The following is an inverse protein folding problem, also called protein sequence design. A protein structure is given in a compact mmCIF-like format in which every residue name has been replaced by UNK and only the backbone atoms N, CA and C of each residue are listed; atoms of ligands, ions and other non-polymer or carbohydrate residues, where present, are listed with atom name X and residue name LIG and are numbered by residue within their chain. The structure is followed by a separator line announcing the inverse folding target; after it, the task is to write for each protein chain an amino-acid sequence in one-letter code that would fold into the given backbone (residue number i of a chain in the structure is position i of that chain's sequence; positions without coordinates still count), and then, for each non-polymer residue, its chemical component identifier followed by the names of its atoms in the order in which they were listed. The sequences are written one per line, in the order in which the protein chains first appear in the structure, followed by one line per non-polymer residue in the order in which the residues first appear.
data_IF_523951343143
#
_entry.id   IF_523951343143
#
_cell.length_a   1.000
_cell.length_b   1.000
_cell.length_c   1.000
_cell.angle_alpha   90.00
_cell.angle_beta   90.00
_cell.angle_gamma   90.00
#
_symmetry.space_group_name_H-M   'P 1'
#
loop_
_entity.id
_entity.type
_entity.pdbx_description
1 polymer ?
#
# COMPACT_ATOMS: atom_id res chain seq x y z
N UNK A 1 2.74 53.28 -29.90
CA UNK A 1 2.89 52.47 -28.70
C UNK A 1 1.51 51.34 -28.71
N UNK A 2 0.38 51.68 -28.23
CA UNK A 2 -0.77 50.82 -28.19
C UNK A 2 -1.40 49.63 -29.27
N UNK A 3 -1.39 50.64 -30.71
CA UNK A 3 -1.44 50.40 -31.74
C UNK A 3 -0.42 49.58 -32.97
N UNK A 4 1.13 50.09 -32.31
CA UNK A 4 2.19 49.50 -32.53
C UNK A 4 2.38 47.82 -31.94
N UNK A 5 2.38 48.23 -30.49
CA UNK A 5 2.39 46.51 -30.05
C UNK A 5 1.57 46.16 -30.47
N UNK A 6 0.03 46.19 -30.85
CA UNK A 6 -0.78 45.23 -31.35
C UNK A 6 -0.54 44.82 -32.40
N UNK A 7 0.16 45.55 -33.73
CA UNK A 7 0.32 44.96 -34.89
C UNK A 7 1.55 44.26 -35.01
N UNK A 8 2.74 44.89 -34.47
CA UNK A 8 3.41 43.28 -33.68
C UNK A 8 3.27 42.10 -33.41
N UNK A 9 2.20 42.07 -32.22
CA UNK A 9 1.62 40.74 -31.87
C UNK A 9 1.15 40.15 -33.03
N UNK A 10 0.12 40.60 -33.79
CA UNK A 10 -0.43 40.61 -34.70
C UNK A 10 0.48 39.53 -36.26
N UNK A 11 1.56 40.76 -36.32
CA UNK A 11 2.62 40.01 -37.40
C UNK A 11 3.15 38.65 -36.68
N UNK A 12 3.60 38.61 -35.27
CA UNK A 12 4.11 37.12 -34.88
C UNK A 12 3.20 36.18 -34.79
N UNK A 13 1.81 36.41 -34.51
CA UNK A 13 1.07 35.49 -34.68
C UNK A 13 0.78 34.54 -36.51
N UNK A 14 0.98 35.56 -36.92
CA UNK A 14 0.90 35.44 -38.40
C UNK A 14 2.00 34.63 -38.77
N UNK A 15 3.31 34.68 -38.37
CA UNK A 15 4.68 33.93 -38.45
C UNK A 15 4.54 32.55 -37.47
N UNK A 16 3.66 32.00 -36.66
CA UNK A 16 3.31 31.19 -36.12
C UNK A 16 3.00 29.82 -36.82
N UNK A 17 3.14 29.11 -36.86
CA UNK A 17 2.98 27.38 -37.07
C UNK A 17 2.16 27.22 -36.91
N UNK A 18 1.59 27.40 -35.47
CA UNK A 18 0.21 26.79 -35.08
C UNK A 18 -0.10 27.60 -33.54
N UNK A 19 -1.44 27.52 -33.27
CA UNK A 19 -1.39 28.56 -31.46
C UNK A 19 -2.46 28.16 -31.05
N UNK A 20 -1.95 27.44 -29.90
CA UNK A 20 -2.29 26.90 -28.52
C UNK A 20 -3.20 28.22 -27.74
N UNK A 21 -4.64 28.47 -27.35
CA UNK A 21 -5.46 29.22 -26.75
C UNK A 21 -5.47 28.47 -25.13
N UNK A 22 -5.29 29.95 -24.01
CA UNK A 22 -5.58 29.49 -22.96
C UNK A 22 -6.49 30.65 -23.03
N UNK A 23 -7.82 30.05 -21.84
CA UNK A 23 -8.94 30.76 -21.40
C UNK A 23 -9.04 31.09 -20.15
N UNK A 24 -9.17 31.85 -19.28
CA UNK A 24 -9.56 32.25 -17.83
C UNK A 24 -10.91 33.11 -17.55
N UNK A 25 -11.82 33.20 -16.81
CA UNK A 25 -12.98 33.48 -16.08
C UNK A 25 -12.88 34.01 -14.89
N UNK A 26 -12.22 34.97 -14.63
CA UNK A 26 -12.23 35.31 -13.42
C UNK A 26 -12.66 36.56 -13.04
N UNK A 27 -13.30 36.48 -11.27
CA UNK A 27 -14.12 37.40 -10.70
C UNK A 27 -12.67 38.86 -10.04
N UNK A 28 -12.99 39.57 -10.53
CA UNK A 28 -12.01 41.19 -9.78
C UNK A 28 -12.33 41.40 -8.07
N UNK A 29 -11.63 41.77 -7.73
CA UNK A 29 -12.30 42.61 -6.27
C UNK A 29 -13.19 43.62 -6.26
N UNK A 30 -13.44 44.41 -7.78
CA UNK A 30 -14.78 44.93 -7.50
C UNK A 30 -15.81 43.99 -7.63
N UNK A 31 -15.66 42.95 -7.41
CA UNK A 31 -17.17 42.05 -7.97
C UNK A 31 -17.41 41.73 -9.39
N UNK A 32 -16.40 42.12 -10.77
CA UNK A 32 -16.85 42.32 -11.48
C UNK A 32 -16.11 41.26 -12.47
N UNK A 33 -16.73 40.23 -13.60
CA UNK A 33 -15.93 39.00 -13.65
C UNK A 33 -15.61 39.80 -15.23
N UNK A 34 -14.08 38.95 -15.55
CA UNK A 34 -13.73 39.22 -16.84
C UNK A 34 -12.90 37.60 -17.71
N UNK A 35 -13.43 38.22 -18.97
CA UNK A 35 -12.87 37.04 -19.90
C UNK A 35 -11.17 37.21 -20.06
N UNK A 36 -10.33 36.40 -20.61
CA UNK A 36 -8.95 36.61 -20.67
C UNK A 36 -8.73 35.97 -21.69
N UNK A 37 -8.27 36.08 -22.70
CA UNK A 37 -7.71 35.01 -23.97
C UNK A 37 -5.72 35.08 -24.37
N UNK A 38 -5.22 34.07 -24.06
CA UNK A 38 -3.81 34.25 -23.97
C UNK A 38 -3.42 33.22 -25.30
N UNK A 39 -2.44 33.60 -26.82
CA UNK A 39 -2.22 32.82 -27.14
C UNK A 39 -0.69 32.50 -26.99
N UNK A 40 -0.49 31.23 -27.33
CA UNK A 40 1.16 30.56 -26.95
C UNK A 40 1.43 29.54 -28.44
N UNK A 41 2.46 30.39 -28.69
CA UNK A 41 2.87 29.21 -30.18
C UNK A 41 4.52 29.74 -29.57
N UNK A 42 4.78 28.66 -30.60
CA UNK A 42 6.63 28.82 -31.16
C UNK A 42 6.95 29.56 -31.94
N UNK A 43 7.82 30.58 -31.60
CA UNK A 43 9.23 31.28 -32.43
C UNK A 43 9.94 30.71 -32.73
N UNK A 44 9.78 30.36 -34.26
CA UNK A 44 10.53 29.71 -34.83
C UNK A 44 11.63 30.12 -35.68
N UNK A 45 12.20 32.08 -35.26
CA UNK A 45 12.96 32.63 -35.18
C UNK A 45 14.59 32.41 -34.17
N UNK A 46 13.32 32.08 -32.57
CA UNK A 46 14.72 32.59 -31.64
C UNK A 46 14.32 30.67 -30.78
N UNK A 47 13.53 29.64 -31.12
CA UNK A 47 13.41 28.23 -30.90
C UNK A 47 13.00 28.40 -29.40
N UNK A 48 11.93 29.76 -29.59
CA UNK A 48 11.56 29.57 -27.92
C UNK A 48 9.85 29.83 -28.18
N UNK A 49 9.46 29.53 -27.42
CA UNK A 49 7.84 29.47 -26.82
C UNK A 49 7.49 31.08 -26.11
N UNK A 50 6.80 32.01 -26.80
CA UNK A 50 5.80 32.88 -27.12
C UNK A 50 4.56 33.12 -26.57
N UNK A 51 4.25 33.69 -25.93
CA UNK A 51 2.69 33.85 -25.16
C UNK A 51 2.10 35.46 -25.43
N UNK A 52 1.56 35.93 -25.85
CA UNK A 52 0.45 36.99 -26.04
C UNK A 52 -0.67 36.79 -25.31
N UNK A 53 -1.36 38.05 -24.17
CA UNK A 53 -2.64 38.15 -24.45
C UNK A 53 -3.63 38.72 -25.32
N UNK A 54 -4.49 38.48 -25.94
CA UNK A 54 -5.07 38.03 -27.00
C UNK A 54 -6.19 39.56 -26.63
N UNK A 55 -6.88 38.93 -25.71
CA UNK A 55 -7.96 40.00 -24.75
C UNK A 55 -8.18 40.11 -23.64
N UNK A 56 -8.51 40.62 -22.64
CA UNK A 56 -8.95 40.98 -21.41
C UNK A 56 -10.30 42.02 -21.18
N UNK A 57 -11.04 41.35 -21.46
CA UNK A 57 -12.13 42.39 -21.25
C UNK A 57 -13.40 41.72 -20.40
N UNK A 58 -14.22 42.48 -19.64
CA UNK A 58 -15.70 42.37 -18.85
C UNK A 58 -16.54 41.48 -19.61
N UNK A 59 -16.96 40.40 -18.90
CA UNK A 59 -17.70 39.45 -19.13
C UNK A 59 -18.81 39.06 -18.60
N UNK A 60 -19.83 39.89 -18.84
CA UNK A 60 -21.12 40.50 -17.83
C UNK A 60 -21.92 39.40 -18.55
N UNK A 61 -22.82 39.28 -17.14
CA UNK A 61 -24.04 38.28 -17.00
C UNK A 61 -24.00 36.66 -17.52
N UNK A 62 -24.77 35.99 -17.83
CA UNK A 62 -24.74 34.22 -17.66
C UNK A 62 -23.43 33.94 -18.21
N UNK A 63 -22.67 33.01 -17.77
CA UNK A 63 -21.28 32.19 -18.24
C UNK A 63 -21.63 30.93 -19.04
N UNK A 64 -22.56 31.38 -20.24
CA UNK A 64 -23.28 29.92 -20.85
C UNK A 64 -21.73 29.62 -21.91
N UNK A 65 -22.08 28.26 -22.22
CA UNK A 65 -20.92 27.56 -23.12
C UNK A 65 -21.06 28.89 -24.46
N UNK A 66 -22.46 28.95 -25.39
CA UNK A 66 -22.63 29.20 -26.48
C UNK A 66 -21.48 31.33 -26.44
N UNK A 67 -22.14 31.57 -25.21
CA UNK A 67 -21.64 32.60 -25.20
C UNK A 67 -20.07 32.73 -25.13
N UNK A 68 -19.52 31.97 -24.75
CA UNK A 68 -18.21 31.65 -24.33
C UNK A 68 -17.13 31.84 -25.60
N UNK A 69 -18.22 30.49 -26.43
CA UNK A 69 -17.51 30.06 -27.72
C UNK A 69 -17.96 31.41 -28.83
N UNK A 70 -18.87 31.43 -28.50
CA UNK A 70 -19.08 32.66 -29.64
C UNK A 70 -17.76 34.28 -29.95
N UNK A 71 -17.72 34.43 -28.38
CA UNK A 71 -16.51 35.20 -28.18
C UNK A 71 -15.04 34.74 -28.45
N UNK A 72 -14.44 33.39 -28.15
CA UNK A 72 -13.81 32.75 -28.77
C UNK A 72 -13.09 32.77 -29.91
N UNK A 73 -14.48 32.13 -30.95
CA UNK A 73 -14.38 32.29 -32.48
C UNK A 73 -14.09 33.86 -32.38
N UNK A 74 -14.67 34.87 -32.33
CA UNK A 74 -14.89 36.43 -32.82
C UNK A 74 -13.34 36.74 -32.17
N UNK A 75 -13.12 36.70 -31.37
CA UNK A 75 -11.37 36.72 -30.91
C UNK A 75 -10.77 36.12 -31.76
N UNK A 76 -10.51 34.91 -32.40
CA UNK A 76 -9.67 34.26 -33.83
C UNK A 76 -9.85 35.02 -35.07
N UNK A 77 -11.08 35.66 -35.20
CA UNK A 77 -11.21 36.32 -36.15
C UNK A 77 -10.76 37.28 -36.82
N UNK A 78 -10.70 38.51 -35.38
CA UNK A 78 -10.38 39.61 -34.85
C UNK A 78 -8.24 39.85 -35.12
N UNK A 79 -8.08 38.35 -35.06
CA UNK A 79 -7.02 38.66 -34.81
C UNK A 79 -6.02 37.66 -35.93
N UNK A 80 -7.17 37.19 -36.80
CA UNK A 80 -6.75 36.16 -38.11
C UNK A 80 -6.06 34.88 -37.37
N UNK A 81 -6.67 34.40 -37.00
CA UNK A 81 -6.13 32.90 -36.67
C UNK A 81 -6.77 31.55 -36.60
N UNK A 82 -7.96 32.20 -36.82
CA UNK A 82 -8.70 30.60 -36.80
C UNK A 82 -8.45 29.68 -37.52
N UNK A 83 -7.32 29.73 -38.56
CA UNK A 83 -7.15 28.27 -39.20
C UNK A 83 -5.54 27.50 -38.64
N UNK A 84 -4.86 28.40 -37.87
CA UNK A 84 -3.97 28.26 -37.45
C UNK A 84 -4.15 27.41 -35.50
N UNK A 85 -5.50 27.55 -34.67
CA UNK A 85 -5.91 27.04 -33.79
C UNK A 85 -5.67 25.59 -33.88
N UNK A 86 -4.46 25.30 -32.80
CA UNK A 86 -4.79 23.81 -32.46
C UNK A 86 -5.20 23.31 -31.47
N UNK A 87 -4.87 23.83 -30.39
CA UNK A 87 -5.72 23.61 -29.14
C UNK A 87 -6.28 24.61 -28.27
N UNK A 88 -7.42 24.45 -27.43
CA UNK A 88 -7.70 25.18 -26.46
C UNK A 88 -7.31 24.46 -25.25
N UNK A 89 -6.81 25.37 -24.09
CA UNK A 89 -6.46 25.10 -22.62
C UNK A 89 -7.36 25.64 -21.89
N UNK A 90 -8.58 24.95 -20.72
CA UNK A 90 -9.47 25.76 -19.98
C UNK A 90 -9.04 25.05 -18.90
N UNK A 91 -9.94 25.80 -17.73
CA UNK A 91 -10.28 25.57 -16.40
C UNK A 91 -10.98 23.38 -16.29
N UNK A 92 -11.29 22.84 -15.50
CA UNK A 92 -12.14 21.71 -15.38
C UNK A 92 -13.16 21.81 -15.25
N UNK A 93 -14.08 23.16 -15.53
CA UNK A 93 -15.49 23.03 -14.70
C UNK A 93 -16.06 22.80 -15.99
N UNK A 94 -17.78 22.43 -15.10
CA UNK A 94 -18.20 21.32 -16.54
C UNK A 94 -18.85 22.45 -17.73
N UNK A 95 -18.79 23.92 -17.40
CA UNK A 95 -19.69 24.81 -18.41
C UNK A 95 -17.98 24.77 -19.44
N UNK A 96 -16.63 25.19 -19.13
CA UNK A 96 -15.31 24.72 -19.56
C UNK A 96 -15.33 23.44 -20.32
N UNK A 97 -15.39 22.56 -19.88
CA UNK A 97 -15.20 21.27 -20.61
C UNK A 97 -16.48 21.01 -22.10
N UNK A 98 -17.51 21.82 -21.52
CA UNK A 98 -18.15 21.90 -23.51
C UNK A 98 -18.21 22.96 -24.30
N UNK A 99 -17.28 24.27 -23.68
CA UNK A 99 -16.71 25.07 -24.27
C UNK A 99 -15.67 24.47 -25.11
N UNK A 100 -14.83 23.85 -24.73
CA UNK A 100 -13.73 22.70 -25.45
C UNK A 100 -14.36 21.70 -26.15
N UNK A 101 -15.36 21.08 -26.12
CA UNK A 101 -16.06 20.52 -27.20
C UNK A 101 -16.65 21.10 -28.37
N UNK A 102 -17.38 21.97 -27.52
CA UNK A 102 -18.22 22.98 -29.04
C UNK A 102 -17.46 24.06 -30.08
N UNK A 103 -16.12 24.21 -29.37
CA UNK A 103 -15.25 24.71 -29.84
C UNK A 103 -14.04 24.01 -31.08
N UNK A 104 -14.34 22.78 -30.41
CA UNK A 104 -14.15 21.59 -31.32
C UNK A 104 -12.57 21.31 -31.55
N UNK A 105 -11.96 21.87 -30.92
CA UNK A 105 -9.53 21.44 -30.87
C UNK A 105 -9.52 21.80 -29.09
N UNK A 106 -9.36 21.14 -28.72
CA UNK A 106 -8.95 20.50 -27.28
C UNK A 106 -8.29 19.59 -26.63
N UNK A 107 -6.93 19.61 -26.04
CA UNK A 107 -6.47 18.74 -25.56
C UNK A 107 -6.98 17.95 -23.99
N UNK A 108 -6.94 17.04 -23.68
CA UNK A 108 -7.53 16.47 -22.76
C UNK A 108 -6.54 17.39 -21.21
N UNK A 109 -6.81 18.48 -20.40
CA UNK A 109 -6.58 18.58 -19.16
C UNK A 109 -6.49 17.78 -18.64
N UNK A 110 -5.46 17.59 -17.08
CA UNK A 110 -5.06 16.71 -16.12
C UNK A 110 -6.24 16.98 -15.55
N UNK A 111 -6.83 15.99 -14.98
CA UNK A 111 -8.06 16.23 -13.78
C UNK A 111 -7.60 15.86 -12.32
N UNK A 112 -7.35 17.27 -11.77
CA UNK A 112 -7.01 17.29 -10.80
C UNK A 112 -7.46 16.68 -9.38
N UNK A 113 -8.91 17.01 -9.66
CA UNK A 113 -9.66 16.59 -8.71
C UNK A 113 -9.93 15.06 -8.37
N UNK A 114 -9.39 14.29 -9.99
CA UNK A 114 -9.11 12.61 -9.87
C UNK A 114 -8.06 12.36 -9.03
N UNK A 115 -7.44 13.47 -8.78
CA UNK A 115 -5.37 12.87 -7.97
C UNK A 115 -6.07 13.20 -6.66
N UNK A 116 -6.63 14.26 -6.18
CA UNK A 116 -7.38 14.57 -4.91
C UNK A 116 -8.44 13.66 -4.59
N UNK A 117 -9.29 12.61 -5.39
CA UNK A 117 -10.06 11.69 -4.82
C UNK A 117 -9.73 10.47 -4.50
N UNK A 118 -8.21 10.39 -5.50
CA UNK A 118 -7.39 9.10 -5.43
C UNK A 118 -6.49 9.13 -4.22
N UNK A 119 -6.05 10.50 -3.56
CA UNK A 119 -5.16 11.16 -2.52
C UNK A 119 -6.17 10.65 -1.26
N UNK A 120 -7.38 11.05 -1.53
CA UNK A 120 -8.04 10.49 0.16
C UNK A 120 -8.57 9.41 0.30
N UNK A 121 -8.49 8.17 -0.96
CA UNK A 121 -8.84 6.92 -1.13
C UNK A 121 -7.57 5.81 -0.27
N UNK A 122 -6.41 6.52 -0.92
CA UNK A 122 -5.25 5.65 -0.38
C UNK A 122 -4.14 6.15 0.68
N UNK A 123 -5.04 7.66 1.56
CA UNK A 123 -4.19 7.82 2.96
C UNK A 123 -4.75 6.75 3.76
N UNK A 124 -6.03 5.87 4.04
CA UNK A 124 -5.75 4.28 4.83
C UNK A 124 -4.80 3.40 4.73
N UNK A 125 -4.63 3.30 2.81
CA UNK A 125 -3.53 2.26 3.26
C UNK A 125 -2.13 2.70 2.98
N UNK A 126 -1.72 3.98 2.77
CA UNK A 126 -0.21 4.34 3.79
C UNK A 126 -0.42 4.71 4.72
N UNK A 127 -1.38 4.74 5.78
CA UNK A 127 -1.31 4.51 7.21
C UNK A 127 -1.44 2.78 7.73
N UNK A 128 -1.73 1.82 6.75
CA UNK A 128 -2.08 0.55 6.87
C UNK A 128 -0.49 0.06 6.54
N UNK A 129 -0.50 0.41 5.63
CA UNK A 129 1.65 0.26 5.09
C UNK A 129 2.52 -0.01 6.20
N UNK A 130 2.54 1.55 6.82
CA UNK A 130 3.10 2.21 7.50
C UNK A 130 2.91 1.47 8.63
N UNK A 131 2.29 0.63 9.20
CA UNK A 131 1.65 0.56 10.69
C UNK A 131 2.19 -1.63 10.74
N UNK A 132 1.87 -1.92 9.21
CA UNK A 132 2.19 -3.39 9.25
C UNK A 132 3.39 -3.82 8.60
N UNK A 133 4.36 -2.30 8.33
CA UNK A 133 5.71 -2.40 8.31
C UNK A 133 6.71 -1.77 9.45
N UNK A 134 6.31 -1.66 10.69
CA UNK A 134 6.24 -1.60 11.71
C UNK A 134 7.97 -2.91 12.22
N UNK A 135 8.86 -2.77 12.67
CA UNK A 135 9.34 -3.62 13.52
C UNK A 135 9.71 -3.62 14.91
N UNK A 136 9.04 -2.85 15.31
CA UNK A 136 8.93 -2.17 16.57
C UNK A 136 7.90 -2.95 17.82
N UNK A 137 7.04 -3.75 17.24
CA UNK A 137 5.71 -4.03 17.82
C UNK A 137 5.54 -5.44 16.92
N UNK A 138 4.53 -6.32 17.40
CA UNK A 138 4.13 -7.46 16.81
C UNK A 138 3.16 -7.19 15.75
N UNK A 139 3.12 -7.29 14.28
CA UNK A 139 2.55 -7.19 13.31
C UNK A 139 1.67 -8.24 12.69
N UNK A 140 1.69 -9.08 13.12
CA UNK A 140 1.30 -10.70 12.65
C UNK A 140 -0.57 -10.15 12.95
N UNK A 141 -0.54 -10.09 14.41
CA UNK A 141 -1.92 -9.76 14.71
C UNK A 141 -2.54 -8.66 14.66
N UNK A 142 -2.18 -7.83 13.56
CA UNK A 142 -3.06 -6.67 13.29
C UNK A 142 -2.89 -6.99 11.80
N UNK A 143 -2.89 -7.49 11.10
CA UNK A 143 -2.82 -7.88 9.55
C UNK A 143 -4.44 -7.88 9.39
N UNK A 144 -5.34 -8.64 10.32
CA UNK A 144 -6.40 -9.12 9.66
C UNK A 144 -7.67 -7.54 10.46
N UNK A 145 -7.48 -7.11 11.21
CA UNK A 145 -7.90 -5.81 11.63
C UNK A 145 -7.19 -5.15 10.90
N UNK A 146 -6.56 -4.78 10.22
CA UNK A 146 -5.84 -3.53 9.07
C UNK A 146 -6.66 -3.97 7.84
N UNK A 147 -6.55 -5.38 7.50
CA UNK A 147 -7.37 -5.98 5.77
C UNK A 147 -9.14 -5.24 6.25
N UNK A 148 -9.30 -5.35 7.37
CA UNK A 148 -10.91 -5.25 7.41
C UNK A 148 -11.07 -3.65 7.49
N UNK A 149 -10.62 -3.00 8.58
CA UNK A 149 -10.32 -1.61 8.29
C UNK A 149 -10.15 -0.86 7.02
N UNK A 150 -9.38 -1.69 6.19
CA UNK A 150 -9.35 -1.05 5.05
C UNK A 150 -10.52 -1.46 3.98
N UNK A 151 -11.21 -2.52 4.53
CA UNK A 151 -12.20 -2.73 3.43
C UNK A 151 -13.56 -2.03 4.13
N UNK A 152 -13.90 -1.16 5.23
CA UNK A 152 -14.33 -0.80 5.93
C UNK A 152 -14.64 0.58 5.52
N UNK A 153 -13.22 0.98 5.51
CA UNK A 153 -12.45 2.40 4.77
C UNK A 153 -13.29 2.62 3.29
N UNK A 154 -13.18 1.48 2.35
CA UNK A 154 -14.25 1.60 1.13
C UNK A 154 -14.83 1.40 0.57
N UNK A 155 -16.03 1.46 1.93
CA UNK A 155 -17.40 1.47 1.93
C UNK A 155 -18.37 2.78 1.10
N UNK A 156 -19.06 2.69 -0.20
CA UNK A 156 -19.48 3.55 -0.55
C UNK A 156 -20.20 4.82 0.18
N UNK A 157 -19.73 5.97 -0.04
CA UNK A 157 -20.29 7.23 0.31
C UNK A 157 -21.74 7.87 -0.33
N UNK A 158 -22.89 8.77 -0.59
CA UNK A 158 -23.62 8.98 -0.79
C UNK A 158 -22.75 10.25 -1.70
N UNK A 159 -21.96 10.94 -1.32
CA UNK A 159 -21.11 11.95 -1.94
C UNK A 159 -19.72 11.33 -3.01
N UNK A 160 -20.05 9.73 -3.02
CA UNK A 160 -18.90 9.57 -3.93
C UNK A 160 -19.24 9.81 -5.31
N UNK A 161 -18.26 9.82 -5.74
CA UNK A 161 -17.73 10.01 -7.40
C UNK A 161 -17.96 8.70 -8.10
N UNK A 162 -18.31 8.68 -9.53
CA UNK A 162 -18.48 7.34 -10.15
C UNK A 162 -16.67 7.00 -10.22
N UNK A 163 -15.89 7.91 -10.63
CA UNK A 163 -14.24 6.92 -10.10
C UNK A 163 -14.17 6.92 -8.76
N UNK A 164 -14.68 7.34 -7.79
CA UNK A 164 -14.07 7.03 -6.64
C UNK A 164 -14.92 5.40 -6.14
N UNK A 165 -16.02 5.27 -7.00
CA UNK A 165 -16.69 3.73 -6.53
C UNK A 165 -16.00 3.15 -7.28
N UNK A 166 -15.81 3.35 -8.56
CA UNK A 166 -14.71 2.10 -9.17
C UNK A 166 -13.43 2.04 -8.80
N UNK A 167 -12.78 2.97 -7.76
CA UNK A 167 -11.37 2.76 -7.86
C UNK A 167 -11.86 2.03 -6.26
N UNK A 168 -12.62 2.33 -5.50
CA UNK A 168 -13.22 1.58 -3.95
C UNK A 168 -13.15 0.14 -5.06
N UNK A 169 -14.29 -0.41 -5.46
CA UNK A 169 -14.67 -1.94 -6.35
C UNK A 169 -12.96 -2.93 -6.50
N UNK A 170 -12.41 -2.06 -7.06
CA UNK A 170 -11.07 -2.62 -7.71
C UNK A 170 -9.96 -2.98 -6.39
N UNK A 171 -9.80 -2.08 -5.63
CA UNK A 171 -9.43 -1.84 -4.37
C UNK A 171 -10.11 -2.79 -3.31
N UNK A 172 -11.00 -3.24 -3.49
CA UNK A 172 -12.19 -4.21 -2.67
C UNK A 172 -11.58 -5.77 -3.02
N UNK A 173 -11.94 -5.77 -4.09
CA UNK A 173 -11.71 -6.98 -4.90
C UNK A 173 -9.89 -7.20 -4.49
N UNK A 174 -9.28 -6.72 -5.01
CA UNK A 174 -7.96 -6.79 -4.94
C UNK A 174 -7.44 -7.03 -2.99
N UNK A 175 -8.10 -6.72 -2.31
CA UNK A 175 -7.84 -7.19 -1.13
C UNK A 175 -8.49 -8.40 -0.53
N UNK A 176 -9.89 -8.74 -0.68
CA UNK A 176 -10.23 -9.73 -0.63
C UNK A 176 -9.79 -11.15 -1.38
N UNK A 177 -9.35 -10.86 -2.77
CA UNK A 177 -8.17 -11.74 -3.50
C UNK A 177 -7.31 -12.17 -2.74
N UNK A 178 -6.48 -11.40 -2.42
CA UNK A 178 -4.85 -11.41 -1.80
C UNK A 178 -4.84 -11.98 -0.25
N UNK A 179 -6.24 -11.56 -0.11
CA UNK A 179 -6.16 -11.65 1.77
C UNK A 179 -7.34 -13.03 2.35
N UNK A 180 -7.54 -13.74 1.34
CA UNK A 180 -9.33 -14.34 1.36
C UNK A 180 -8.70 -16.42 2.43
N UNK A 181 -6.97 -16.15 2.30
CA UNK A 181 -6.68 -17.81 3.38
C UNK A 181 -5.73 -16.93 4.26
N UNK A 182 -5.99 -15.61 4.58
CA UNK A 182 -5.29 -15.65 6.17
C UNK A 182 -5.51 -16.42 7.62
N UNK A 183 -4.38 -17.33 7.14
CA UNK A 183 -4.22 -17.90 8.34
C UNK A 183 -3.97 -17.73 9.65
N UNK A 184 -3.52 -16.30 9.16
CA UNK A 184 -3.44 -15.35 10.37
C UNK A 184 -4.38 -14.66 11.16
N UNK A 185 -5.96 -15.26 11.04
CA UNK A 185 -6.90 -14.37 12.20
C UNK A 185 -6.59 -14.66 13.08
N UNK A 186 -6.12 -16.57 13.33
CA UNK A 186 -5.88 -16.84 14.27
C UNK A 186 -5.27 -16.94 15.15
N UNK A 187 -3.74 -15.81 15.13
CA UNK A 187 -3.36 -15.36 15.67
C UNK A 187 -3.34 -13.54 16.67
N UNK A 188 -4.65 -13.06 15.67
CA UNK A 188 -5.12 -12.10 16.62
C UNK A 188 -5.56 -12.18 17.60
N UNK A 189 -6.10 -13.47 18.23
CA UNK A 189 -6.27 -14.35 19.55
C UNK A 189 -5.29 -14.09 20.42
N UNK A 190 -4.38 -13.94 20.04
CA UNK A 190 -3.12 -13.88 20.69
C UNK A 190 -2.43 -12.71 21.19
N UNK A 191 -3.28 -11.30 21.00
CA UNK A 191 -2.68 -10.28 20.80
C UNK A 191 -4.37 -9.62 21.85
N UNK A 192 -3.59 -9.22 23.18
CA UNK A 192 -4.80 -8.74 24.08
C UNK A 192 -5.46 -7.51 23.96
N UNK A 193 -4.63 -6.57 22.66
CA UNK A 193 -5.53 -5.43 22.00
C UNK A 193 -7.30 -6.55 21.37
N UNK A 194 -6.87 -6.96 20.61
CA UNK A 194 -7.91 -7.49 19.88
C UNK A 194 -8.67 -8.70 20.57
N UNK A 195 -9.91 -8.40 21.08
CA UNK A 195 -10.88 -9.60 21.90
C UNK A 195 -12.26 -9.29 21.66
N UNK A 196 -12.46 -8.17 21.20
CA UNK A 196 -13.81 -8.07 20.60
C UNK A 196 -13.56 -8.12 19.13
N UNK A 197 -14.04 -8.98 18.73
CA UNK A 197 -13.91 -9.93 17.65
C UNK A 197 -14.90 -8.97 16.52
N UNK A 198 -15.91 -8.52 16.91
CA UNK A 198 -17.61 -8.20 16.12
C UNK A 198 -17.00 -7.23 15.12
N UNK A 199 -15.81 -7.06 14.92
CA UNK A 199 -15.27 -6.28 13.28
C UNK A 199 -14.83 -7.42 12.21
N UNK A 200 -14.56 -8.69 12.86
CA UNK A 200 -14.28 -10.24 11.76
C UNK A 200 -15.47 -10.24 11.30
N UNK A 201 -15.33 -11.21 10.01
CA UNK A 201 -16.33 -11.40 9.49
C UNK A 201 -17.24 -12.49 10.35
N UNK A 202 -18.31 -12.22 10.17
CA UNK A 202 -19.87 -13.27 10.90
C UNK A 202 -19.45 -14.68 10.86
N UNK A 203 -19.35 -15.04 9.76
CA UNK A 203 -19.11 -16.39 9.17
C UNK A 203 -17.82 -16.69 9.93
N UNK A 204 -16.99 -16.35 11.18
CA UNK A 204 -15.84 -17.04 12.16
C UNK A 204 -16.74 -17.62 12.85
N UNK A 205 -17.60 -16.63 13.58
CA UNK A 205 -18.29 -17.06 15.09
C UNK A 205 -19.25 -17.95 15.61
N UNK A 206 -18.97 -19.30 15.23
CA UNK A 206 -19.47 -20.13 15.50
C UNK A 206 -18.86 -21.05 16.77
N UNK A 207 -18.97 -20.63 18.16
CA UNK A 207 -18.41 -21.70 19.49
C UNK A 207 -17.13 -21.17 19.98
N UNK A 208 -17.34 -21.03 21.03
CA UNK A 208 -15.98 -21.20 22.17
C UNK A 208 -14.91 -22.79 21.89
N UNK A 209 -15.72 -23.62 20.83
CA UNK A 209 -14.71 -24.18 20.27
C UNK A 209 -13.31 -23.85 19.46
N UNK A 210 -13.67 -22.98 18.86
CA UNK A 210 -13.04 -22.34 17.99
C UNK A 210 -11.59 -21.87 18.43
N UNK A 211 -11.28 -21.25 19.60
CA UNK A 211 -9.96 -21.19 20.28
C UNK A 211 -9.01 -21.99 21.05
N UNK A 212 -9.65 -23.19 20.77
CA UNK A 212 -9.56 -24.59 21.51
C UNK A 212 -8.85 -25.34 20.34
N UNK A 213 -9.70 -25.11 19.08
CA UNK A 213 -9.16 -25.59 17.98
C UNK A 213 -8.07 -24.97 17.42
N UNK A 214 -8.19 -24.04 17.46
CA UNK A 214 -6.67 -22.89 17.01
C UNK A 214 -5.71 -23.06 17.94
N UNK A 215 -5.85 -22.97 19.36
CA UNK A 215 -4.69 -23.81 20.13
C UNK A 215 -3.87 -25.05 19.79
N UNK A 216 -5.10 -26.09 19.89
CA UNK A 216 -4.68 -27.83 19.53
C UNK A 216 -3.84 -27.54 17.93
N UNK A 217 -4.27 -26.71 16.78
CA UNK A 217 -3.79 -26.88 15.82
C UNK A 217 -2.65 -25.86 15.81
N UNK A 218 -2.42 -24.82 16.28
CA UNK A 218 -1.13 -24.20 16.51
C UNK A 218 0.05 -25.47 17.18
N UNK A 219 0.06 -26.12 18.08
CA UNK A 219 0.35 -26.92 18.87
C UNK A 219 0.94 -28.28 17.94
N UNK A 220 -0.40 -28.27 17.24
CA UNK A 220 -0.03 -29.72 15.88
C UNK A 220 1.18 -29.25 14.87
N UNK A 221 0.88 -27.94 14.53
CA UNK A 221 1.41 -27.21 13.87
C UNK A 221 3.32 -27.34 14.20
N UNK A 222 3.11 -27.17 15.58
CA UNK A 222 4.55 -27.12 16.38
C UNK A 222 5.18 -28.83 16.10
N UNK A 223 4.19 -29.30 16.46
CA UNK A 223 4.64 -31.06 16.89
C UNK A 223 5.22 -31.74 15.12
N UNK A 224 3.92 -31.00 14.02
CA UNK A 224 4.49 -31.66 12.65
C UNK A 224 6.05 -30.75 12.19
N UNK A 225 6.53 -29.53 12.69
CA UNK A 225 7.25 -28.96 12.73
C UNK A 225 8.95 -29.42 13.08
N UNK A 226 8.36 -30.13 14.77
CA UNK A 226 9.41 -30.79 15.09
C UNK A 226 9.55 -32.45 14.78
N UNK A 227 8.66 -32.88 14.19
CA UNK A 227 8.54 -34.33 13.46
C UNK A 227 9.29 -34.25 11.93
N UNK A 228 9.22 -32.86 11.40
CA UNK A 228 9.99 -32.64 10.31
C UNK A 228 11.29 -32.58 10.81
N UNK A 229 11.65 -31.45 11.61
CA UNK A 229 12.91 -31.42 11.84
C UNK A 229 14.12 -32.39 12.09
N UNK A 230 12.84 -33.34 13.36
CA UNK A 230 13.57 -34.72 13.05
C UNK A 230 13.82 -35.63 12.38
N UNK A 231 12.90 -35.78 11.52
CA UNK A 231 12.89 -36.19 10.15
C UNK A 231 13.83 -35.63 9.08
N UNK A 232 14.56 -34.59 9.04
CA UNK A 232 15.19 -34.19 8.31
C UNK A 232 16.69 -33.75 9.07
N UNK A 233 16.85 -33.69 9.87
CA UNK A 233 18.17 -34.53 11.14
C UNK A 233 18.60 -35.65 11.08
N UNK A 234 17.60 -36.79 11.25
CA UNK A 234 17.98 -38.29 10.69
C UNK A 234 18.49 -38.56 9.48
N UNK A 235 17.02 -37.68 8.39
CA UNK A 235 17.96 -37.73 7.32
C UNK A 235 19.04 -37.39 6.56
N UNK A 236 19.79 -36.04 7.13
CA UNK A 236 20.84 -35.38 7.45
C UNK A 236 22.08 -36.45 7.78
N UNK A 237 21.42 -37.52 8.96
CA UNK A 237 22.30 -38.24 9.71
C UNK A 237 22.76 -39.67 9.15
N UNK A 238 21.42 -39.77 8.33
CA UNK A 238 21.38 -41.49 7.33
C UNK A 238 22.32 -41.05 6.07
N UNK A 239 22.20 -39.99 5.60
CA UNK A 239 22.46 -39.51 3.87
C UNK A 239 23.08 -38.28 3.54
N UNK A 240 23.59 -37.98 4.87
CA UNK A 240 24.35 -36.51 4.61
C UNK A 240 25.68 -36.26 5.02
N UNK A 241 26.31 -37.59 4.15
CA UNK A 241 27.87 -37.49 4.14
C UNK A 241 28.08 -37.80 2.67
N UNK A 242 28.31 -36.71 2.07
CA UNK A 242 28.50 -36.76 0.59
C UNK A 242 29.20 -34.97 0.30
N UNK A 243 30.27 -35.00 -0.08
CA UNK A 243 31.66 -35.64 -0.01
C UNK A 243 33.39 -34.67 0.32
N UNK A 244 34.26 -34.82 0.37
CA UNK A 244 35.21 -36.17 0.07
C UNK A 244 36.50 -36.01 0.69
N UNK A 245 36.83 -37.35 0.80
CA UNK A 245 38.48 -37.41 1.65
C UNK A 245 39.10 -38.93 1.25
N UNK A 246 39.90 -39.70 0.42
CA UNK A 246 41.21 -40.34 1.26
C UNK A 246 41.02 -41.59 2.15
N UNK A 247 41.64 -42.41 1.80
CA UNK A 247 41.42 -44.24 1.99
C UNK A 247 42.12 -44.41 3.59
N UNK A 248 41.60 -45.10 4.31
CA UNK A 248 42.04 -46.28 5.20
C UNK A 248 41.66 -47.31 5.61
N UNK A 249 41.62 -48.43 6.11
CA UNK A 249 41.73 -49.77 6.40
C UNK A 249 41.19 -49.76 7.91
N UNK A 250 40.48 -50.12 8.53
CA UNK A 250 40.55 -50.54 9.88
C UNK A 250 39.29 -51.53 10.32
N UNK A 251 39.01 -52.52 10.60
CA UNK A 251 38.16 -53.49 10.33
C UNK A 251 36.99 -53.32 11.67
N UNK A 252 35.72 -54.43 11.63
CA UNK A 252 34.27 -54.79 11.94
C UNK A 252 34.11 -53.85 13.81
N UNK A 253 33.24 -53.64 14.37
CA UNK A 253 31.78 -55.00 14.29
C UNK A 253 30.54 -54.35 14.12
N UNK A 254 29.94 -55.18 14.20
CA UNK A 254 28.23 -55.65 14.24
C UNK A 254 27.63 -54.76 15.56
N UNK A 255 26.86 -53.81 15.23
CA UNK A 255 25.55 -53.41 16.16
C UNK A 255 24.37 -53.35 15.18
N UNK A 256 23.59 -53.75 16.33
CA UNK A 256 22.13 -54.50 15.78
C UNK A 256 21.52 -53.15 15.33
N UNK A 257 20.77 -53.03 14.35
CA UNK A 257 19.50 -52.19 13.71
C UNK A 257 18.47 -52.42 14.80
N UNK A 258 18.38 -51.38 15.84
CA UNK A 258 16.66 -51.24 17.00
C UNK A 258 15.92 -51.25 15.69
N UNK A 259 15.02 -52.04 15.79
CA UNK A 259 13.53 -52.04 14.85
C UNK A 259 13.08 -51.25 15.13
N UNK A 260 12.46 -50.10 14.17
CA UNK A 260 11.42 -48.82 14.28
C UNK A 260 10.21 -49.35 15.45
N UNK A 261 10.44 -48.74 15.88
CA UNK A 261 8.85 -49.37 17.08
C UNK A 261 8.06 -47.93 16.95
N UNK A 262 6.66 -48.30 15.96
CA UNK A 262 5.73 -47.87 15.65
C UNK A 262 4.61 -47.35 16.84
N UNK A 263 4.90 -48.10 17.72
CA UNK A 263 4.60 -47.33 18.83
C UNK A 263 5.06 -46.18 19.91
N UNK A 264 6.34 -45.71 19.18
CA UNK A 264 7.01 -44.45 20.30
C UNK A 264 6.41 -43.00 19.36
N UNK A 265 5.48 -43.09 18.35
CA UNK A 265 4.78 -42.09 17.40
C UNK A 265 3.45 -42.01 18.52
N UNK A 266 3.01 -43.06 19.38
CA UNK A 266 1.60 -42.87 20.15
C UNK A 266 2.04 -42.33 21.52
N UNK A 267 3.52 -42.63 21.88
CA UNK A 267 3.96 -41.80 22.98
C UNK A 267 3.39 -40.07 23.23
N UNK A 268 3.73 -39.55 21.67
CA UNK A 268 3.53 -38.66 21.67
C UNK A 268 2.38 -37.61 22.16
N UNK A 269 1.18 -38.52 21.32
CA UNK A 269 -0.28 -38.13 20.83
C UNK A 269 -0.60 -37.99 22.46
N UNK A 270 0.29 -39.09 23.74
CA UNK A 270 -0.57 -38.93 24.92
C UNK A 270 -0.45 -37.64 25.82
N UNK A 271 0.58 -36.73 25.16
CA UNK A 271 1.08 -35.53 26.30
C UNK A 271 -0.81 -35.25 26.03
N UNK A 272 -1.55 -35.36 25.20
CA UNK A 272 -2.42 -33.94 24.90
C UNK A 272 -3.61 -34.27 26.09
N UNK A 273 -3.43 -35.36 27.20
CA UNK A 273 -4.76 -35.95 27.63
C UNK A 273 -4.77 -35.13 29.12
N UNK A 274 -4.44 -33.48 28.99
CA UNK A 274 -4.37 -32.83 30.21
C UNK A 274 -5.30 -31.79 30.06
N UNK A 275 -6.30 -31.93 29.36
CA UNK A 275 -7.54 -30.98 28.80
C UNK A 275 -7.69 -29.62 30.01
N UNK A 276 -8.47 -30.27 31.32
CA UNK A 276 -8.72 -29.59 32.41
C UNK A 276 -8.00 -28.53 33.33
N UNK A 277 -7.02 -28.30 32.84
CA UNK A 277 -5.87 -27.03 33.20
C UNK A 277 -5.71 -25.91 32.08
N UNK A 278 -6.08 -26.63 30.54
CA UNK A 278 -5.92 -25.80 29.66
C UNK A 278 -6.89 -25.00 29.46
N UNK A 279 -8.56 -25.33 29.07
CA UNK A 279 -9.27 -24.56 29.28
C UNK A 279 -9.61 -23.78 30.19
N UNK A 280 -9.19 -23.62 31.51
CA UNK A 280 -9.51 -22.54 32.12
C UNK A 280 -8.45 -21.18 32.22
N UNK A 281 -7.69 -21.36 31.46
CA UNK A 281 -6.31 -20.50 31.04
C UNK A 281 -6.65 -19.78 30.35
N UNK A 282 -7.53 -20.26 29.55
CA UNK A 282 -8.56 -19.52 28.03
C UNK A 282 -9.45 -18.86 28.33
N UNK A 283 -10.23 -19.50 28.94
CA UNK A 283 -11.69 -18.69 29.86
C UNK A 283 -11.42 -17.71 30.41
N UNK A 284 -10.06 -17.49 31.03
CA UNK A 284 -9.82 -16.46 32.33
C UNK A 284 -8.89 -15.38 31.16
N UNK A 285 -8.07 -15.83 30.34
CA UNK A 285 -7.93 -14.50 29.09
C UNK A 285 -8.80 -13.90 28.19
N UNK A 286 -10.07 -14.45 27.83
CA UNK A 286 -11.53 -14.57 27.50
C UNK A 286 -11.81 -12.94 28.17
N UNK A 287 -11.93 -13.65 29.65
CA UNK A 287 -13.14 -12.33 30.25
C UNK A 287 -12.26 -11.15 30.75
N UNK A 288 -10.88 -11.46 30.59
CA UNK A 288 -9.74 -10.48 30.84
C UNK A 288 -9.65 -8.86 30.02
N UNK A 289 -9.54 -7.80 30.43
CA UNK A 289 -10.01 -6.55 29.85
C UNK A 289 -9.18 -6.64 28.37
N UNK A 290 -9.39 -5.93 27.29
CA UNK A 290 -8.87 -5.22 26.51
C UNK A 290 -7.48 -3.77 26.94
N UNK A 291 -6.55 -4.19 25.91
CA UNK A 291 -5.40 -3.14 26.60
C UNK A 291 -5.73 -2.45 26.06
N UNK A 292 -4.84 -0.86 25.60
CA UNK A 292 -5.12 -0.11 24.74
C UNK A 292 -4.59 0.43 23.17
N UNK A 293 -4.95 0.51 22.22
CA UNK A 293 -4.39 0.01 21.17
C UNK A 293 -3.04 0.30 20.64
N UNK A 294 -2.64 1.24 21.86
CA UNK A 294 -1.16 1.83 21.71
C UNK A 294 0.11 0.96 22.63
N UNK A 295 -0.41 0.45 23.45
CA UNK A 295 0.65 -0.35 23.98
C UNK A 295 1.04 -1.77 23.99
N UNK A 296 1.90 -2.34 24.18
CA UNK A 296 2.90 -3.64 23.74
C UNK A 296 1.99 -4.47 24.59
N UNK A 297 1.56 -5.33 23.22
CA UNK A 297 1.35 -7.24 23.65
C UNK A 297 2.63 -7.72 24.50
N UNK A 298 3.27 -7.38 24.30
CA UNK A 298 4.34 -8.31 24.85
C UNK A 298 4.79 -8.35 26.50
N UNK A 299 4.68 -6.96 26.69
CA UNK A 299 4.78 -6.68 27.66
C UNK A 299 3.68 -7.08 28.74
N UNK A 300 2.59 -6.81 27.86
CA UNK A 300 1.01 -7.40 28.75
C UNK A 300 1.29 -8.74 29.09
N UNK A 301 1.91 -9.83 28.21
CA UNK A 301 2.08 -11.31 28.38
C UNK A 301 3.36 -11.25 29.33
N UNK A 302 4.55 -10.65 29.24
CA UNK A 302 5.49 -10.66 30.54
C UNK A 302 4.69 -10.41 32.14
N UNK A 303 4.08 -9.75 32.13
CA UNK A 303 3.34 -9.23 33.64
C UNK A 303 2.45 -10.59 34.09
N UNK A 304 1.84 -10.69 32.97
CA UNK A 304 0.54 -11.66 32.95
C UNK A 304 0.87 -13.39 32.90
N UNK A 305 2.56 -13.33 33.02
CA UNK A 305 2.93 -14.82 32.63
C UNK A 305 2.59 -16.03 33.66
N UNK A 306 3.00 -15.47 35.06
CA UNK A 306 2.25 -15.88 35.55
C UNK A 306 0.89 -16.45 35.90
N UNK A 307 -0.19 -15.34 35.60
CA UNK A 307 -1.33 -16.15 35.52
C UNK A 307 -1.86 -16.64 34.39
N UNK A 308 -1.24 -16.82 32.93
CA UNK A 308 -1.17 -17.65 32.06
C UNK A 308 0.22 -18.39 31.25
N UNK A 309 0.59 -19.14 32.01
CA UNK A 309 2.00 -19.32 31.60
C UNK A 309 1.84 -20.93 30.38
N UNK A 310 0.95 -20.62 29.68
CA UNK A 310 0.92 -21.72 28.40
C UNK A 310 0.47 -20.68 27.64
N UNK A 311 -0.36 -19.64 27.46
CA UNK A 311 -0.99 -18.85 26.23
C UNK A 311 0.28 -17.94 26.22
N UNK A 312 1.26 -17.38 27.39
CA UNK A 312 2.37 -16.60 27.32
C UNK A 312 3.66 -17.37 26.62
N UNK A 313 3.65 -18.33 26.86
CA UNK A 313 4.56 -19.15 25.43
C UNK A 313 4.02 -19.03 24.20
N UNK A 314 2.93 -19.33 23.95
CA UNK A 314 2.59 -19.64 22.39
C UNK A 314 2.78 -17.84 21.68
N UNK A 315 2.06 -16.82 22.53
CA UNK A 315 2.36 -15.14 22.44
C UNK A 315 3.82 -15.08 21.85
N UNK A 316 4.34 -15.61 22.84
CA UNK A 316 5.87 -14.99 22.22
C UNK A 316 6.45 -15.86 21.40
N UNK A 317 5.51 -17.42 20.69
CA UNK A 317 6.59 -18.05 20.02
C UNK A 317 5.72 -17.51 18.42
N UNK A 318 4.54 -16.91 18.51
CA UNK A 318 3.96 -16.33 17.18
C UNK A 318 3.98 -14.69 17.10
N UNK A 319 3.87 -13.95 17.92
CA UNK A 319 3.57 -12.37 18.15
C UNK A 319 5.03 -12.00 17.76
N UNK A 320 6.12 -12.67 17.07
CA UNK A 320 7.03 -12.53 16.83
C UNK A 320 7.04 -12.53 15.09
N UNK A 321 6.09 -13.31 14.91
CA UNK A 321 6.04 -13.16 12.98
C UNK A 321 6.05 -11.94 12.69
N UNK A 322 6.29 -11.23 11.56
CA UNK A 322 6.46 -9.91 10.81
C UNK A 322 5.80 -10.34 9.72
N UNK A 323 4.40 -9.24 9.65
CA UNK A 323 3.48 -9.77 8.82
C UNK A 323 3.62 -8.75 7.32
N UNK A 324 4.67 -8.35 7.56
CA UNK A 324 5.13 -8.00 5.85
C UNK A 324 6.83 -8.47 5.64
N UNK A 325 7.46 -8.14 4.79
CA UNK A 325 8.89 -8.47 4.19
C UNK A 325 9.89 -7.05 4.18
N UNK A 326 8.86 -6.09 4.54
CA UNK A 326 9.40 -4.55 4.61
C UNK A 326 10.47 -4.20 5.59
N UNK A 327 10.55 -4.80 6.46
CA UNK A 327 11.79 -4.62 7.84
C UNK A 327 13.21 -4.79 6.93
N UNK A 328 12.97 -5.83 6.02
CA UNK A 328 14.01 -6.90 5.44
C UNK A 328 14.24 -5.44 4.20
N UNK A 329 13.51 -5.36 3.39
CA UNK A 329 13.72 -4.34 2.57
C UNK A 329 14.28 -2.94 2.99
N UNK A 330 13.94 -2.49 4.27
CA UNK A 330 14.44 -1.14 4.61
C UNK A 330 15.49 -0.84 4.83
N UNK A 331 16.09 -2.11 5.13
CA UNK A 331 17.73 -2.88 5.50
C UNK A 331 18.43 -2.64 3.82
N UNK A 332 18.20 -3.17 2.91
CA UNK A 332 18.23 -3.00 1.40
C UNK A 332 18.45 -1.60 1.38
N UNK A 333 17.18 -0.76 1.58
CA UNK A 333 17.18 0.97 1.16
C UNK A 333 18.79 1.82 1.73
N UNK A 334 18.26 1.35 2.99
CA UNK A 334 19.62 1.94 3.58
C UNK A 334 20.83 1.38 3.45
N UNK A 335 20.92 0.66 2.88
CA UNK A 335 22.22 -0.36 2.86
C UNK A 335 22.27 0.04 1.37
N UNK A 336 21.63 0.37 0.56
CA UNK A 336 21.69 0.64 -0.93
C UNK A 336 22.49 2.24 -1.09
N UNK A 337 22.48 2.96 -0.14
CA UNK A 337 22.99 4.29 -0.01
C UNK A 337 24.46 3.84 0.49
N UNK A 338 25.26 2.55 1.29
CA UNK A 338 26.44 1.99 1.47
C UNK A 338 27.02 1.80 0.24
N UNK A 339 26.11 0.95 -0.63
CA UNK A 339 26.64 0.27 -1.83
C UNK A 339 26.47 1.44 -3.04
N UNK A 340 26.15 2.44 -3.05
CA UNK A 340 25.84 3.31 -4.18
C UNK A 340 27.27 3.83 -4.99
N UNK A 341 27.49 4.34 -6.16
CA UNK A 341 28.25 4.54 -6.49
C UNK A 341 29.48 5.19 -6.28
N UNK A 342 29.64 5.76 -5.21
CA UNK A 342 30.72 5.84 -4.60
C UNK A 342 31.56 4.67 -4.00
N UNK A 343 31.29 3.83 -3.82
CA UNK A 343 31.71 2.58 -3.43
C UNK A 343 31.12 1.13 -4.60
N UNK A 344 31.74 1.33 -5.66
CA UNK A 344 31.26 -0.01 -6.76
C UNK A 344 32.04 -0.72 -6.90
N UNK A 345 33.25 -0.99 -5.40
CA UNK A 345 34.32 -2.09 -5.49
C UNK A 345 34.18 -3.67 -4.44
N UNK A 346 32.55 -2.97 -3.72
CA UNK A 346 32.23 -3.84 -2.38
C UNK A 346 32.21 -5.56 -2.62
N UNK A 347 32.90 -5.96 -2.39
CA UNK A 347 32.73 -7.57 -2.65
C UNK A 347 31.00 -8.11 -1.61
N UNK A 348 30.73 -9.20 -1.53
CA UNK A 348 29.27 -9.67 -1.34
C UNK A 348 29.80 -9.61 0.07
N UNK A 349 30.99 -10.53 0.53
CA UNK A 349 31.68 -10.95 2.05
C UNK A 349 31.36 -9.49 2.40
N UNK A 350 32.25 -8.64 1.57
CA UNK A 350 32.22 -7.14 2.71
C UNK A 350 30.72 -5.99 2.91
N UNK A 351 29.89 -6.58 2.10
CA UNK A 351 28.58 -6.11 1.83
C UNK A 351 27.77 -6.88 3.31
N UNK A 352 28.17 -8.21 3.50
CA UNK A 352 27.68 -9.13 4.65
C UNK A 352 27.72 -8.82 5.86
N UNK A 353 29.47 -8.46 5.77
CA UNK A 353 29.65 -7.51 7.17
C UNK A 353 29.66 -6.48 7.76
N UNK A 354 29.39 -5.34 6.50
CA UNK A 354 28.64 -3.90 6.75
C UNK A 354 27.32 -4.01 6.95
N UNK A 355 26.18 -4.68 6.39
CA UNK A 355 24.87 -4.90 6.82
C UNK A 355 24.94 -5.26 8.65
N UNK A 356 25.34 -6.57 8.60
CA UNK A 356 25.65 -7.29 9.80
C UNK A 356 25.90 -6.40 10.71
N UNK A 357 27.15 -5.77 10.93
CA UNK A 357 27.06 -4.75 11.62
C UNK A 357 26.59 -3.38 12.05
N UNK A 358 25.82 -2.86 10.89
CA UNK A 358 24.64 -1.65 10.66
C UNK A 358 23.44 -2.05 11.79
N UNK A 359 22.93 -3.19 11.60
CA UNK A 359 21.69 -3.65 11.64
C UNK A 359 22.02 -4.13 13.35
N UNK A 360 23.40 -4.23 14.03
CA UNK A 360 23.56 -5.23 15.48
C UNK A 360 24.05 -4.17 16.14
N UNK A 361 24.61 -3.15 15.87
CA UNK A 361 25.69 -1.87 16.59
C UNK A 361 24.10 -0.57 17.33
#
# INVERSE_FOLDING_TARGET
MYVEIRRNVYNELHLAPGICLTINIWTSQANQAYMSVTAHFVDLKNNKIKNFVLETKKFSGNHTVERIVERLNTICIDWSISDKIVCLVTDTCNTMRKVGKDFGKVSKVVEWDGLEQLMNILEPFEAATRKLASDSSPTISIVSPVTTTLITSLEYRDADSSFQKKVKDNLRFSIQERFEELYQDKLVLLDPRWKDFSFLNRSLYQSHNETLIVLNQLQAFDARNLAYLFLQKQFNTLFGNTSTASQSNVQQPEQKKKEFDLFDIMITNNIVTSTNSRDGELLMYENEREIYRNENPLEWWNANKTKFPTLSKLAFKYLCITGTSAPSERMFSTTGHLTSDRRSRLTPENADILLFFNKNS
#
